data_IF_871966401759
#
_entry.id   IF_871966401759
#
_cell.length_a   1.000
_cell.length_b   1.000
_cell.length_c   1.000
_cell.angle_alpha   90.00
_cell.angle_beta   90.00
_cell.angle_gamma   90.00
#
_symmetry.space_group_name_H-M   'P 1'
#
loop_
_entity.id
_entity.type
_entity.pdbx_description
1 polymer ?
#
# COMPACT_ATOMS: atom_id res chain seq x y z
N UNK A 1 -2.26 23.96 -5.23
CA UNK A 1 -1.90 22.87 -6.30
C UNK A 1 -0.44 23.35 -6.89
N UNK A 2 -0.47 24.76 -7.73
CA UNK A 2 0.91 25.20 -8.22
C UNK A 2 2.40 25.37 -6.81
N UNK A 3 1.71 26.00 -5.65
CA UNK A 3 2.74 26.27 -4.45
C UNK A 3 3.17 24.64 -3.99
N UNK A 4 2.71 24.03 -4.02
CA UNK A 4 3.06 22.46 -3.13
C UNK A 4 4.17 22.08 -4.50
N UNK A 5 3.45 21.87 -5.89
CA UNK A 5 4.51 21.43 -6.84
C UNK A 5 5.97 22.21 -6.73
N UNK A 6 5.85 23.54 -7.34
CA UNK A 6 6.88 24.47 -5.88
C UNK A 6 7.68 23.94 -4.55
N UNK A 7 7.39 23.60 -4.53
CA UNK A 7 7.87 23.22 -2.50
C UNK A 7 8.48 21.71 -3.48
N UNK A 8 8.11 20.91 -3.85
CA UNK A 8 8.59 19.40 -4.05
C UNK A 8 9.79 19.81 -5.59
N UNK A 9 9.78 20.80 -6.16
CA UNK A 9 11.10 21.34 -6.85
C UNK A 9 11.77 21.48 -6.27
N UNK A 10 11.98 22.36 -5.09
CA UNK A 10 12.82 23.26 -4.55
C UNK A 10 13.38 22.10 -3.40
N UNK A 11 12.45 21.16 -2.95
CA UNK A 11 13.47 19.87 -1.84
C UNK A 11 14.12 19.17 -2.85
N UNK A 12 13.78 19.00 -4.00
CA UNK A 12 14.45 18.22 -4.98
C UNK A 12 16.02 19.11 -5.25
N UNK A 13 15.75 20.27 -5.69
CA UNK A 13 17.36 20.87 -5.86
C UNK A 13 17.91 21.13 -4.54
N UNK A 14 17.12 21.19 -3.58
CA UNK A 14 18.50 21.40 -2.37
C UNK A 14 19.17 20.01 -2.16
N UNK A 15 18.32 18.81 -2.27
CA UNK A 15 18.86 17.90 -2.06
C UNK A 15 20.10 17.45 -3.05
N UNK A 16 19.52 17.60 -4.07
CA UNK A 16 20.50 17.61 -5.49
C UNK A 16 21.85 18.17 -5.14
N UNK A 17 21.47 20.01 -4.48
CA UNK A 17 22.41 20.58 -4.13
C UNK A 17 23.18 19.99 -2.74
N UNK A 18 22.95 19.58 -2.10
CA UNK A 18 23.65 18.53 -0.82
C UNK A 18 24.33 18.17 -0.80
N UNK A 19 23.84 17.15 -1.78
CA UNK A 19 24.33 15.81 -2.63
C UNK A 19 25.98 16.51 -3.55
N UNK A 20 25.82 17.43 -4.20
CA UNK A 20 26.84 17.93 -4.69
C UNK A 20 27.75 18.91 -3.73
N UNK A 21 27.68 18.96 -2.79
CA UNK A 21 28.28 19.69 -1.87
C UNK A 21 28.84 18.76 -0.77
N UNK A 22 28.87 17.50 -0.92
CA UNK A 22 29.17 16.43 0.10
C UNK A 22 28.82 15.97 1.49
N UNK A 23 27.51 16.80 1.71
CA UNK A 23 26.75 17.04 2.86
C UNK A 23 26.70 15.24 3.15
N UNK A 24 25.93 15.37 4.64
CA UNK A 24 26.20 14.41 5.61
C UNK A 24 24.73 13.29 4.88
N UNK A 25 24.62 11.99 5.27
CA UNK A 25 23.93 11.57 4.73
C UNK A 25 22.51 12.20 5.48
N UNK A 26 22.59 12.60 7.26
CA UNK A 26 21.81 13.06 8.25
C UNK A 26 21.13 14.43 7.73
N UNK A 27 22.60 15.17 7.13
CA UNK A 27 22.17 16.66 6.50
C UNK A 27 21.00 16.46 5.67
N UNK A 28 20.90 15.29 4.72
CA UNK A 28 20.24 15.12 3.62
C UNK A 28 19.00 15.17 3.84
N UNK A 29 18.77 13.97 4.56
CA UNK A 29 17.52 13.52 5.40
C UNK A 29 16.56 14.60 6.02
N UNK A 30 17.30 15.34 6.58
CA UNK A 30 16.73 16.53 7.67
C UNK A 30 15.98 17.68 6.15
N UNK A 31 16.74 17.42 5.38
CA UNK A 31 15.74 17.99 4.10
C UNK A 31 14.08 17.22 3.68
N UNK A 32 13.56 16.68 3.73
CA UNK A 32 12.94 16.10 3.66
C UNK A 32 11.70 15.80 4.88
N UNK A 33 11.04 16.88 5.17
CA UNK A 33 9.96 17.27 6.32
C UNK A 33 8.92 16.34 5.26
N UNK A 34 8.00 15.10 5.89
CA UNK A 34 7.16 15.18 5.21
C UNK A 34 5.82 16.63 4.34
N UNK A 35 5.73 16.44 3.29
CA UNK A 35 4.90 17.38 2.96
C UNK A 35 3.47 16.76 2.80
N UNK A 36 3.33 15.91 3.55
CA UNK A 36 1.72 15.57 3.51
C UNK A 36 1.73 14.84 5.22
N UNK A 37 0.47 15.88 5.73
CA UNK A 37 0.63 16.06 7.08
C UNK A 37 -0.54 15.89 8.25
N UNK A 38 -1.46 14.87 7.01
CA UNK A 38 -3.08 14.74 7.96
C UNK A 38 -3.19 13.72 6.36
N UNK A 39 -4.65 12.97 7.05
CA UNK A 39 -5.36 12.01 6.37
C UNK A 39 -5.82 12.42 5.17
N UNK A 40 -6.58 13.56 5.46
CA UNK A 40 -7.24 13.94 4.37
C UNK A 40 -5.93 14.64 3.03
N UNK A 41 -4.95 15.03 3.09
CA UNK A 41 -4.11 15.50 1.95
C UNK A 41 -3.28 14.00 1.54
N UNK A 42 -3.27 12.92 2.50
CA UNK A 42 -2.80 11.52 2.53
C UNK A 42 -3.69 10.82 1.09
N UNK A 43 -5.05 11.27 1.46
CA UNK A 43 -5.85 10.24 0.57
C UNK A 43 -6.11 10.88 -0.81
N UNK A 44 -5.90 12.46 -0.79
CA UNK A 44 -6.15 13.19 -1.69
C UNK A 44 -5.04 12.72 -3.30
N UNK A 45 -3.42 12.87 -2.31
CA UNK A 45 -2.33 12.62 -2.90
C UNK A 45 -2.28 11.38 -3.60
N UNK A 46 -2.88 9.83 -3.19
CA UNK A 46 -3.26 9.06 -3.36
C UNK A 46 -4.27 8.96 -4.73
N UNK A 47 -5.41 9.51 -4.60
CA UNK A 47 -6.80 9.95 -5.56
C UNK A 47 -5.58 10.19 -6.83
N UNK A 48 -5.19 11.26 -6.65
CA UNK A 48 -4.82 12.30 -7.83
C UNK A 48 -4.00 11.67 -8.94
N UNK A 49 -2.90 10.68 -7.86
CA UNK A 49 -1.63 10.36 -8.40
C UNK A 49 -2.77 8.42 -9.27
N UNK A 50 -3.34 8.14 -8.97
CA UNK A 50 -4.07 7.20 -9.38
C UNK A 50 -5.23 7.36 -10.41
N UNK A 51 -5.67 9.05 -10.55
CA UNK A 51 -6.07 9.73 -11.84
C UNK A 51 -5.32 9.62 -12.88
N UNK A 52 -3.81 10.46 -12.54
CA UNK A 52 -2.84 10.33 -13.77
C UNK A 52 -2.72 8.89 -14.24
N UNK A 53 -2.55 8.12 -13.15
CA UNK A 53 -2.18 6.43 -13.61
C UNK A 53 -3.30 6.05 -14.85
N UNK A 54 -4.64 5.77 -13.95
CA UNK A 54 -5.87 5.53 -15.08
C UNK A 54 -5.79 6.62 -16.27
N UNK A 55 -4.98 7.92 -16.26
CA UNK A 55 -5.38 8.63 -17.32
C UNK A 55 -4.34 8.73 -18.17
N UNK A 56 -3.69 7.76 -18.16
CA UNK A 56 -2.15 7.77 -18.83
C UNK A 56 -1.38 8.63 -18.71
N UNK A 57 -1.13 9.51 -17.49
CA UNK A 57 -0.52 10.71 -17.38
C UNK A 57 0.53 10.26 -16.20
N UNK A 58 0.93 9.64 -15.75
CA UNK A 58 1.71 9.11 -15.06
C UNK A 58 2.62 9.86 -15.06
N UNK A 59 3.82 10.37 -13.88
CA UNK A 59 5.02 11.08 -13.94
C UNK A 59 5.75 10.30 -13.72
N UNK A 60 5.86 8.88 -12.53
CA UNK A 60 6.70 8.36 -12.62
C UNK A 60 7.62 8.80 -11.91
N UNK A 61 7.36 9.87 -10.38
CA UNK A 61 8.76 10.71 -9.45
C UNK A 61 9.66 9.94 -8.91
N UNK A 62 10.77 10.30 -9.02
CA UNK A 62 11.93 9.84 -8.21
C UNK A 62 12.37 8.80 -7.90
N UNK A 63 12.10 7.86 -9.07
CA UNK A 63 12.69 6.36 -9.54
C UNK A 63 14.06 6.20 -9.82
N UNK A 64 15.01 7.31 -9.91
CA UNK A 64 16.32 7.58 -9.93
C UNK A 64 17.54 6.69 -8.65
N UNK A 65 18.30 6.05 -9.21
CA UNK A 65 19.57 5.79 -7.94
C UNK A 65 19.85 6.80 -6.83
N UNK A 66 19.81 8.17 -7.44
CA UNK A 66 20.56 8.98 -6.56
C UNK A 66 19.35 9.67 -5.63
N UNK A 67 18.46 9.65 -6.23
CA UNK A 67 17.02 9.52 -4.88
C UNK A 67 16.34 8.59 -3.84
N UNK A 68 17.29 7.39 -4.53
CA UNK A 68 17.30 6.32 -3.62
C UNK A 68 18.35 6.15 -2.63
N UNK A 69 19.23 6.52 -2.87
CA UNK A 69 20.92 7.09 -2.18
C UNK A 69 20.09 7.85 -1.13
N UNK A 70 19.45 9.08 -1.08
CA UNK A 70 18.98 9.59 -0.28
C UNK A 70 18.33 9.04 0.54
N UNK A 71 17.49 8.36 0.59
CA UNK A 71 16.66 8.00 1.41
C UNK A 71 17.68 6.53 2.69
N UNK A 72 18.35 6.13 2.45
CA UNK A 72 19.80 5.48 3.03
C UNK A 72 19.34 5.42 4.54
N UNK A 73 19.38 6.81 4.91
CA UNK A 73 19.44 7.19 6.38
C UNK A 73 18.03 7.18 7.31
N UNK A 74 16.67 7.81 6.35
CA UNK A 74 15.61 7.67 6.42
C UNK A 74 14.56 7.66 5.46
N UNK A 75 12.86 7.19 6.00
CA UNK A 75 12.41 7.35 5.18
C UNK A 75 10.94 8.10 6.26
N UNK A 76 9.87 8.79 4.99
CA UNK A 76 9.24 9.65 5.75
C UNK A 76 7.71 9.40 4.95
N UNK A 77 7.10 7.87 4.62
CA UNK A 77 5.85 7.83 3.89
C UNK A 77 4.88 8.25 4.27
N UNK A 78 4.11 9.24 3.69
CA UNK A 78 2.69 9.73 4.28
C UNK A 78 1.88 8.63 4.52
N UNK A 79 1.52 7.50 3.80
CA UNK A 79 1.00 6.24 3.98
C UNK A 79 1.25 5.01 3.98
N UNK A 80 0.31 3.99 4.80
CA UNK A 80 0.96 2.67 4.74
C UNK A 80 -0.43 2.34 3.76
N UNK A 81 -0.21 1.17 2.60
CA UNK A 81 -0.74 0.18 2.30
C UNK A 81 -0.80 -1.04 2.18
N UNK A 82 -1.58 -1.56 2.64
CA UNK A 82 -1.93 -3.78 2.68
C UNK A 82 -2.79 -3.57 1.86
N UNK A 83 -1.36 -4.01 0.80
CA UNK A 83 -1.77 -4.64 -0.52
C UNK A 83 -1.84 -6.03 -0.95
N UNK A 84 -2.54 -6.64 -1.91
CA UNK A 84 -1.90 -7.91 -2.59
C UNK A 84 -1.25 -8.16 -3.17
N UNK A 85 -0.25 -9.35 -2.91
CA UNK A 85 1.51 -9.76 -3.77
C UNK A 85 1.04 -10.27 -5.29
N UNK A 86 0.23 -9.76 -5.63
CA UNK A 86 -0.47 -9.73 -7.28
C UNK A 86 0.66 -9.00 -8.17
N UNK A 87 1.50 -9.78 -8.85
CA UNK A 87 2.25 -8.49 -9.92
C UNK A 87 2.24 -8.01 -10.77
N UNK A 88 0.01 -7.53 -10.82
CA UNK A 88 -0.44 -6.82 -11.70
C UNK A 88 -0.66 -5.75 -11.31
N UNK A 89 -0.62 -5.47 -10.19
CA UNK A 89 -1.48 -4.22 -8.94
C UNK A 89 0.08 -3.59 -8.18
N UNK A 90 1.31 -2.88 -9.10
CA UNK A 90 2.31 -2.71 -8.11
C UNK A 90 1.67 -1.15 -7.28
N UNK A 91 1.79 -1.31 -6.21
CA UNK A 91 1.15 -0.05 -5.36
C UNK A 91 1.49 1.55 -5.75
N UNK A 92 3.15 1.69 -5.71
CA UNK A 92 3.39 2.48 -6.36
C UNK A 92 3.32 3.21 -7.29
N UNK A 93 3.11 2.16 -8.53
CA UNK A 93 2.47 2.88 -9.75
C UNK A 93 1.00 2.68 -10.24
N UNK A 94 0.53 2.26 -9.15
CA UNK A 94 -0.77 2.54 -9.49
C UNK A 94 -1.58 3.49 -8.83
N UNK A 95 -0.60 4.32 -7.47
CA UNK A 95 -0.74 5.58 -7.37
C UNK A 95 0.16 6.64 -7.81
N UNK A 96 0.94 6.37 -8.88
CA UNK A 96 1.85 7.23 -9.34
C UNK A 96 2.80 7.88 -8.08
N UNK A 97 3.19 7.00 -7.66
CA UNK A 97 3.97 7.43 -6.49
C UNK A 97 5.79 7.27 -6.34
N UNK A 98 6.48 7.75 -5.49
CA UNK A 98 7.61 7.70 -6.18
C UNK A 98 8.29 7.02 -4.54
N UNK A 99 9.80 6.69 -4.38
CA UNK A 99 10.55 6.39 -3.65
C UNK A 99 10.01 6.93 -2.26
N UNK A 100 9.86 6.13 -0.94
CA UNK A 100 10.18 6.22 0.12
C UNK A 100 8.36 7.18 0.25
N UNK A 101 7.43 7.14 -0.37
CA UNK A 101 6.16 7.97 -0.56
C UNK A 101 5.38 7.24 0.40
N UNK A 102 5.82 5.91 0.23
CA UNK A 102 4.48 4.80 0.72
C UNK A 102 5.31 3.73 1.30
N UNK A 103 4.73 3.43 2.37
CA UNK A 103 5.19 2.23 3.11
C UNK A 103 3.87 0.76 2.60
N UNK A 104 5.00 0.06 2.23
CA UNK A 104 3.66 -1.16 1.34
C UNK A 104 3.97 -2.68 2.46
N UNK A 105 2.86 -2.63 2.70
CA UNK A 105 2.81 -4.48 3.33
C UNK A 105 1.99 -5.30 1.95
N UNK A 106 2.52 -6.18 1.33
CA UNK A 106 2.29 -7.08 0.51
C UNK A 106 1.98 -8.69 0.69
N UNK A 107 1.41 -9.22 0.85
CA UNK A 107 0.49 -10.85 0.60
C UNK A 107 -0.76 -11.11 0.51
N UNK A 108 -0.15 -12.22 -0.20
CA UNK A 108 -1.75 -12.62 -1.37
C UNK A 108 -2.97 -12.55 -0.19
N UNK A 109 -4.05 -12.14 -1.39
CA UNK A 109 -5.03 -11.89 -0.41
C UNK A 109 -5.18 -10.69 0.51
N UNK A 110 -4.34 -9.62 0.41
CA UNK A 110 -4.11 -8.30 1.34
C UNK A 110 -4.31 -9.03 2.98
N UNK A 111 -4.12 -10.03 3.12
CA UNK A 111 -4.89 -11.05 4.45
C UNK A 111 -3.72 -10.32 5.63
N UNK A 112 -4.54 -9.95 6.86
CA UNK A 112 -4.00 -9.39 8.75
C UNK A 112 -3.83 -10.67 8.94
N UNK A 113 -2.45 -10.80 9.13
CA UNK A 113 -1.82 -11.73 10.18
C UNK A 113 -0.66 -11.06 11.36
N UNK A 114 0.16 -11.97 11.89
CA UNK A 114 1.35 -11.06 12.85
C UNK A 114 2.13 -10.72 12.17
N UNK A 115 2.89 -10.45 11.33
CA UNK A 115 3.53 -10.33 10.21
C UNK A 115 3.58 -9.04 9.20
N UNK A 116 2.33 -8.86 8.75
CA UNK A 116 1.87 -7.84 8.09
C UNK A 116 1.22 -6.66 9.15
N UNK A 117 0.65 -7.28 10.23
CA UNK A 117 -0.14 -6.39 11.30
C UNK A 117 1.08 -5.65 11.69
N UNK A 118 2.29 -6.38 12.43
CA UNK A 118 3.56 -5.94 13.02
C UNK A 118 4.04 -5.05 11.95
N UNK A 119 3.98 -5.02 10.64
CA UNK A 119 4.15 -4.11 9.99
C UNK A 119 3.92 -2.60 9.26
N UNK A 120 2.18 -2.80 9.85
CA UNK A 120 1.49 -1.80 9.73
C UNK A 120 1.94 -1.08 10.99
N UNK A 121 1.78 -1.84 11.89
CA UNK A 121 2.19 -1.20 13.71
C UNK A 121 3.35 -0.11 13.54
N UNK A 122 4.42 -0.76 13.16
CA UNK A 122 5.54 -0.06 12.40
C UNK A 122 5.53 1.08 12.07
N UNK A 123 4.84 1.00 10.79
CA UNK A 123 4.35 2.22 9.89
C UNK A 123 3.52 3.36 10.55
N UNK A 124 2.78 3.24 11.28
CA UNK A 124 1.67 3.92 12.41
C UNK A 124 2.78 4.31 13.39
N UNK A 125 3.22 3.70 14.26
CA UNK A 125 3.65 3.94 15.50
C UNK A 125 5.59 4.60 15.48
N UNK A 126 6.18 4.31 14.01
CA UNK A 126 8.02 4.89 14.12
C UNK A 126 7.37 5.56 12.86
N UNK A 127 6.95 5.60 11.97
CA UNK A 127 6.70 6.13 10.40
C UNK A 127 6.12 7.34 10.37
N UNK A 128 4.82 7.15 11.46
CA UNK A 128 3.81 8.24 11.56
C UNK A 128 3.14 8.74 10.56
N UNK A 129 3.02 7.66 9.84
CA UNK A 129 1.98 7.68 8.68
C UNK A 129 0.39 8.13 8.86
N UNK A 130 0.20 8.49 7.91
CA UNK A 130 -0.89 9.85 8.24
C UNK A 130 -2.57 9.06 7.72
N UNK A 131 -2.53 7.94 6.94
CA UNK A 131 -3.12 6.63 6.95
C UNK A 131 -3.14 5.61 6.11
N UNK A 132 -3.74 4.68 6.64
CA UNK A 132 -3.64 3.35 6.42
C UNK A 132 -4.84 3.02 5.14
N UNK A 133 -4.17 2.53 4.26
CA UNK A 133 -5.16 1.76 2.81
C UNK A 133 -5.11 0.25 3.02
N UNK A 134 -6.17 -0.30 2.87
CA UNK A 134 -6.66 -1.55 3.14
C UNK A 134 -7.15 -2.10 1.46
N UNK A 135 -6.34 -2.57 0.55
CA UNK A 135 -6.26 -2.22 -1.25
C UNK A 135 -6.41 -3.93 -1.76
N UNK A 136 -7.65 -4.00 -1.76
CA UNK A 136 -7.99 -5.28 -3.29
C UNK A 136 -8.03 -5.02 -4.08
N UNK A 137 -8.17 -6.06 -4.87
CA UNK A 137 -7.90 -5.71 -6.63
C UNK A 137 -9.31 -6.60 -7.03
N UNK A 138 -9.93 -7.07 -8.39
CA UNK A 138 -10.40 -7.69 -8.91
C UNK A 138 -9.43 -8.78 -9.54
N UNK A 139 -10.02 -9.92 -9.66
CA UNK A 139 -9.32 -11.21 -10.10
C UNK A 139 -8.31 -11.57 -9.22
N UNK A 140 -8.55 -11.21 -8.41
CA UNK A 140 -7.30 -12.07 -7.15
C UNK A 140 -7.30 -13.84 -7.13
N UNK A 141 -6.16 -13.66 -7.19
CA UNK A 141 -6.15 -15.45 -7.12
C UNK A 141 -6.03 -16.18 -5.61
N UNK A 142 -5.90 -15.48 -4.38
CA UNK A 142 -6.14 -16.10 -3.38
C UNK A 142 -7.52 -15.60 -2.66
N UNK A 143 -8.22 -15.33 -3.22
CA UNK A 143 -9.70 -14.60 -2.98
C UNK A 143 -10.52 -15.97 -3.80
N UNK A 144 -9.79 -16.08 -4.81
CA UNK A 144 -10.54 -17.09 -6.01
C UNK A 144 -10.48 -18.48 -5.10
N UNK A 145 -9.34 -18.78 -4.89
CA UNK A 145 -9.10 -20.08 -4.21
C UNK A 145 -9.66 -20.01 -2.79
N UNK A 146 -10.12 -19.04 -2.42
CA UNK A 146 -10.50 -18.88 -0.84
C UNK A 146 -12.30 -19.76 -1.13
N UNK A 147 -12.86 -19.31 -2.62
CA UNK A 147 -13.97 -19.88 -2.69
C UNK A 147 -14.56 -21.34 -3.23
N UNK A 148 -13.07 -21.77 -3.15
CA UNK A 148 -13.14 -23.19 -4.07
C UNK A 148 -13.68 -24.02 -2.72
N UNK A 149 -14.10 -25.85 -3.07
CA UNK A 149 -14.43 -26.60 -2.31
C UNK A 149 -13.60 -26.73 -0.95
N UNK A 150 -13.70 -26.75 0.37
CA UNK A 150 -13.13 -27.20 1.30
C UNK A 150 -11.96 -28.74 1.17
N UNK A 151 -12.23 -29.34 0.11
CA UNK A 151 -11.24 -30.66 0.12
C UNK A 151 -10.55 -30.06 -1.32
N UNK A 152 -10.75 -29.04 -2.01
CA UNK A 152 -9.49 -28.67 -2.54
C UNK A 152 -8.13 -27.67 -1.64
N UNK A 153 -9.01 -26.94 -1.16
CA UNK A 153 -8.46 -25.98 -0.22
C UNK A 153 -7.27 -26.89 0.97
N UNK A 154 -7.94 -27.98 1.53
CA UNK A 154 -7.54 -29.07 2.01
C UNK A 154 -6.16 -29.55 1.76
N UNK A 155 -6.24 -29.48 0.25
CA UNK A 155 -5.07 -30.34 -0.60
C UNK A 155 -3.63 -29.15 -0.67
N UNK A 156 -4.67 -28.13 -0.48
CA UNK A 156 -2.62 -27.03 -0.98
C UNK A 156 -1.68 -27.27 0.03
N UNK A 157 -0.78 -26.54 -0.13
CA UNK A 157 0.26 -26.42 1.23
C UNK A 157 -0.06 -25.80 2.32
N UNK A 158 0.01 -26.09 3.15
CA UNK A 158 -0.20 -25.84 4.58
C UNK A 158 -0.23 -24.31 4.83
N UNK A 159 1.18 -23.33 4.19
CA UNK A 159 0.80 -22.19 4.21
C UNK A 159 -0.07 -21.06 3.83
N UNK A 160 -0.23 -22.02 2.49
CA UNK A 160 -1.47 -21.67 1.62
C UNK A 160 -2.47 -22.35 2.08
N UNK A 161 -2.98 -23.02 3.02
CA UNK A 161 -4.11 -23.32 3.47
C UNK A 161 -4.45 -22.18 4.55
N UNK A 162 -3.59 -21.87 5.44
CA UNK A 162 -3.41 -20.59 6.77
C UNK A 162 -3.89 -19.49 6.40
N UNK A 163 -3.53 -19.02 4.73
CA UNK A 163 -3.69 -18.13 4.00
C UNK A 163 -4.84 -18.09 3.71
N UNK A 164 -5.35 -18.88 2.73
CA UNK A 164 -6.77 -18.95 2.28
C UNK A 164 -8.00 -19.00 3.80
N UNK A 165 -7.64 -19.71 4.98
CA UNK A 165 -8.34 -19.88 6.25
C UNK A 165 -8.21 -18.09 6.58
N UNK A 166 -7.30 -17.70 6.29
CA UNK A 166 -7.43 -16.08 7.22
C UNK A 166 -9.05 -15.44 5.94
N UNK A 167 -9.12 -15.62 4.82
CA UNK A 167 -10.11 -15.07 3.61
C UNK A 167 -11.09 -15.85 3.96
N UNK A 168 -11.61 -17.03 4.39
CA UNK A 168 -12.74 -17.51 4.12
C UNK A 168 -13.99 -17.21 4.90
N UNK A 169 -13.68 -16.70 6.10
CA UNK A 169 -14.74 -16.04 7.35
C UNK A 169 -15.31 -15.07 6.65
N UNK A 170 -14.52 -14.05 5.44
CA UNK A 170 -15.40 -12.70 4.52
C UNK A 170 -16.33 -13.31 3.84
N UNK A 171 -16.19 -15.05 3.58
CA UNK A 171 -16.99 -15.26 2.27
C UNK A 171 -18.10 -16.18 2.91
N UNK A 172 -18.25 -16.57 4.12
CA UNK A 172 -18.89 -16.92 4.80
C UNK A 172 -20.56 -16.17 4.62
N UNK A 173 -20.92 -15.07 4.62
CA UNK A 173 -21.76 -14.18 4.61
C UNK A 173 -22.19 -13.52 3.10
N UNK A 174 -21.83 -13.76 2.02
CA UNK A 174 -21.67 -13.83 0.73
C UNK A 174 -23.42 -13.89 0.44
N UNK A 175 -24.34 -13.12 -0.80
CA UNK A 175 -25.35 -13.12 -0.84
C UNK A 175 -25.06 -14.17 -2.40
N UNK A 176 -26.23 -14.92 -2.61
CA UNK A 176 -26.45 -16.12 -4.04
C UNK A 176 -25.94 -15.26 -5.24
N UNK A 177 -25.03 -14.92 -5.92
CA UNK A 177 -25.10 -14.21 -7.08
C UNK A 177 -24.56 -15.37 -7.94
N UNK A 178 -25.01 -15.60 -9.38
CA UNK A 178 -25.14 -16.11 -10.50
C UNK A 178 -24.04 -15.69 -11.70
N UNK A 179 -23.72 -14.43 -11.63
CA UNK A 179 -22.47 -14.24 -12.36
C UNK A 179 -21.36 -14.37 -11.51
N UNK A 180 -20.54 -15.32 -12.26
CA UNK A 180 -19.08 -15.26 -11.48
C UNK A 180 -18.15 -13.84 -11.60
N UNK A 181 -18.16 -13.51 -12.41
CA UNK A 181 -17.57 -11.58 -12.25
C UNK A 181 -17.77 -11.28 -11.37
N UNK A 182 -19.45 -10.59 -10.82
CA UNK A 182 -19.93 -10.30 -10.06
C UNK A 182 -19.63 -10.83 -8.45
N UNK A 183 -20.07 -12.13 -8.45
CA UNK A 183 -19.37 -12.79 -7.56
C UNK A 183 -18.17 -12.35 -7.13
N UNK A 184 -17.00 -12.84 -7.51
CA UNK A 184 -15.62 -12.47 -7.60
C UNK A 184 -15.74 -11.01 -6.51
N UNK A 185 -16.34 -10.03 -7.57
CA UNK A 185 -16.04 -8.89 -7.20
C UNK A 185 -16.61 -8.63 -5.62
N UNK A 186 -17.69 -9.00 -5.23
CA UNK A 186 -18.36 -8.94 -3.65
C UNK A 186 -17.27 -9.93 -3.22
N UNK A 187 -16.98 -11.21 -3.49
CA UNK A 187 -15.89 -11.91 -2.33
C UNK A 187 -14.61 -11.18 -2.16
N UNK A 188 -14.03 -10.09 -3.22
CA UNK A 188 -13.29 -9.42 -3.33
C UNK A 188 -13.57 -8.16 -1.94
N UNK A 189 -14.74 -7.48 -2.10
CA UNK A 189 -15.11 -6.09 -0.96
C UNK A 189 -15.04 -6.93 0.18
N UNK A 190 -15.84 -8.46 -0.11
CA UNK A 190 -15.94 -8.64 1.40
C UNK A 190 -14.64 -9.03 2.15
N UNK A 191 -13.49 -9.73 1.47
CA UNK A 191 -12.37 -9.55 2.24
C UNK A 191 -11.85 -8.14 2.32
N UNK A 192 -11.84 -7.37 1.43
CA UNK A 192 -10.99 -6.00 1.90
C UNK A 192 -12.28 -5.60 3.17
N UNK A 193 -13.59 -5.78 3.56
CA UNK A 193 -14.26 -5.32 4.33
C UNK A 193 -13.54 -6.01 5.88
N UNK A 194 -13.14 -7.35 5.82
CA UNK A 194 -12.82 -8.64 7.56
C UNK A 194 -11.31 -7.59 7.03
N UNK A 195 -10.55 -8.26 6.31
CA UNK A 195 -9.56 -6.91 6.72
C UNK A 195 -9.34 -5.71 7.38
N UNK A 196 -9.80 -4.59 6.54
CA UNK A 196 -10.22 -3.72 7.82
C UNK A 196 -10.92 -3.67 9.26
N UNK A 197 -11.90 -4.53 9.47
CA UNK A 197 -12.24 -4.95 10.23
C UNK A 197 -11.25 -5.70 11.25
N UNK A 198 -10.34 -6.29 10.60
CA UNK A 198 -9.49 -6.69 11.87
C UNK A 198 -8.15 -5.98 12.26
N UNK A 199 -8.10 -5.11 11.18
CA UNK A 199 -7.01 -4.41 11.71
C UNK A 199 -7.40 -3.01 12.61
N UNK A 200 -8.80 -2.86 12.62
CA UNK A 200 -9.63 -1.38 13.52
C UNK A 200 -9.65 -2.44 14.82
N UNK A 201 -9.16 -3.69 14.96
CA UNK A 201 -9.20 -4.26 16.38
C UNK A 201 -7.92 -4.13 17.23
N UNK A 202 -7.14 -3.49 17.13
CA UNK A 202 -5.64 -3.13 17.13
C UNK A 202 -6.08 -1.91 17.51
N UNK A 203 -5.84 -1.37 18.57
CA UNK A 203 -5.84 -0.34 19.18
C UNK A 203 -4.22 0.65 19.10
N UNK A 204 -3.24 0.03 18.25
CA UNK A 204 -1.99 0.67 17.55
C UNK A 204 -2.47 1.26 16.43
N UNK A 205 -3.65 1.11 15.61
CA UNK A 205 -3.98 1.39 14.68
C UNK A 205 -5.29 2.34 14.46
#
# INVERSE_FOLDING_TARGET
>A
MAEKAQLTSDIERAVMEAVRRGSSMEDIAALRDPLICSPEEALEALQRGNERFFGGESLRPQTGANHRRAQIMSQTPFAVVLACSDSRVPVEVVFDQGLGDLFIVRVAGHVVDSASLGSVEYAVAHLKCQILVVMGHEGCGAVKAALLPEADVAGEPEHVQHLLGRIRPALAGMPPIRDDRARMREAVLHNVRLQVALVNENPTV
#
